data_IF_502629263085
#
_entry.id   IF_502629263085
#
_cell.length_a   1.000
_cell.length_b   1.000
_cell.length_c   1.000
_cell.angle_alpha   90.00
_cell.angle_beta   90.00
_cell.angle_gamma   90.00
#
_symmetry.space_group_name_H-M   'P 1'
#
loop_
_entity.id
_entity.type
_entity.pdbx_description
1 polymer ?
#
# COMPACT_ATOMS: atom_id res chain seq x y z
N UNK A 1 2.85 126.28 2.04
CA UNK A 1 1.83 125.80 3.13
C UNK A 1 1.59 124.10 2.68
N UNK A 2 2.94 123.36 2.64
CA UNK A 2 2.65 122.44 2.52
C UNK A 2 2.11 121.31 3.01
N UNK A 3 1.10 120.09 2.42
CA UNK A 3 0.09 119.25 3.28
C UNK A 3 0.56 118.23 2.61
N UNK A 4 1.46 117.09 3.16
CA UNK A 4 2.10 115.83 3.12
C UNK A 4 0.54 115.32 3.19
N UNK A 5 0.84 114.10 2.17
CA UNK A 5 0.22 113.24 2.21
C UNK A 5 0.70 111.89 2.07
N UNK A 6 0.35 110.93 3.49
CA UNK A 6 1.05 109.39 3.49
C UNK A 6 0.35 108.32 2.75
N UNK A 7 0.95 107.54 1.92
CA UNK A 7 0.48 106.65 1.31
C UNK A 7 0.07 105.40 2.25
N UNK A 8 -0.84 104.77 2.41
CA UNK A 8 -1.57 103.32 3.28
C UNK A 8 -1.27 102.35 2.04
N UNK A 9 -0.43 101.96 2.68
CA UNK A 9 0.43 100.41 2.47
C UNK A 9 -0.41 99.22 2.68
N UNK A 10 -1.52 98.78 1.71
CA UNK A 10 -2.28 97.39 2.00
C UNK A 10 -1.68 96.29 1.98
N UNK A 11 -1.24 95.63 2.99
CA UNK A 11 -0.41 94.24 3.12
C UNK A 11 -1.30 93.20 2.74
N UNK A 12 -1.31 92.77 1.36
CA UNK A 12 -1.61 91.72 0.69
C UNK A 12 -1.59 90.34 1.62
N UNK A 13 -2.47 90.11 2.66
CA UNK A 13 -2.13 88.05 2.78
C UNK A 13 -2.46 87.31 1.71
N UNK A 14 -1.19 87.13 1.38
CA UNK A 14 -1.22 85.64 0.19
C UNK A 14 -1.75 84.67 0.89
N UNK A 15 -2.40 83.57 0.30
CA UNK A 15 -3.62 82.55 0.82
C UNK A 15 -1.99 81.51 0.45
N UNK A 16 -2.12 80.76 2.14
CA UNK A 16 -1.35 79.72 2.40
C UNK A 16 -1.97 78.39 1.73
N UNK A 17 -1.42 78.16 0.61
CA UNK A 17 -1.99 76.91 -0.10
C UNK A 17 -1.10 75.75 0.53
N UNK A 18 -1.22 75.41 0.95
CA UNK A 18 -1.07 73.25 2.38
C UNK A 18 -0.75 72.59 0.88
N UNK A 19 0.41 72.15 0.56
CA UNK A 19 0.65 70.56 -0.43
C UNK A 19 0.12 69.83 0.08
N UNK A 20 -1.18 69.87 -0.94
CA UNK A 20 -2.05 68.28 -1.13
C UNK A 20 -1.28 66.86 -1.09
N UNK A 21 -0.60 66.55 -0.40
CA UNK A 21 0.77 65.47 -0.42
C UNK A 21 -0.94 64.45 -1.34
N UNK A 22 -0.94 63.96 -2.72
CA UNK A 22 -1.44 63.28 -2.98
C UNK A 22 -0.25 62.04 -2.89
N UNK A 23 -0.50 61.49 -2.06
CA UNK A 23 0.30 59.91 -1.84
C UNK A 23 -0.33 58.75 -2.79
N UNK A 24 0.37 58.96 -4.30
CA UNK A 24 -0.06 57.78 -5.22
C UNK A 24 0.38 56.59 -4.72
N UNK A 25 -0.67 55.91 -4.00
CA UNK A 25 -0.22 54.96 -3.40
C UNK A 25 0.09 53.92 -5.25
N UNK A 26 1.54 53.40 -4.72
CA UNK A 26 2.13 53.02 -6.19
C UNK A 26 1.65 51.38 -5.99
N UNK A 27 0.05 50.79 -6.71
CA UNK A 27 -0.79 49.89 -6.66
C UNK A 27 0.42 48.84 -7.00
N UNK A 28 1.39 48.89 -8.29
CA UNK A 28 2.25 47.98 -8.65
C UNK A 28 2.96 47.42 -7.69
N UNK A 29 3.77 47.89 -6.47
CA UNK A 29 4.68 46.92 -5.80
C UNK A 29 3.84 46.38 -4.99
N UNK A 30 2.57 46.63 -4.76
CA UNK A 30 1.68 46.10 -3.64
C UNK A 30 0.73 44.87 -3.89
N UNK A 31 0.77 45.01 -5.89
CA UNK A 31 -0.09 44.08 -6.25
C UNK A 31 1.21 42.21 -6.04
N UNK A 32 2.40 43.09 -6.36
CA UNK A 32 3.76 42.21 -6.43
C UNK A 32 4.08 41.69 -5.00
N UNK A 33 3.94 42.14 -4.05
CA UNK A 33 3.99 41.62 -2.67
C UNK A 33 2.88 40.73 -2.33
N UNK A 34 1.67 41.30 -2.66
CA UNK A 34 0.48 40.24 -2.76
C UNK A 34 0.64 38.92 -3.40
N UNK A 35 0.98 38.92 -4.82
CA UNK A 35 1.56 37.76 -5.13
C UNK A 35 2.81 36.76 -4.49
N UNK A 36 3.96 37.50 -4.04
CA UNK A 36 4.87 36.74 -3.35
C UNK A 36 4.42 36.24 -2.18
N UNK A 37 2.88 36.74 -1.60
CA UNK A 37 3.02 36.58 -0.49
C UNK A 37 1.49 34.79 -0.78
N UNK A 38 0.99 35.11 -1.61
CA UNK A 38 0.27 34.13 -1.84
C UNK A 38 0.92 33.01 -2.48
N UNK A 39 1.90 33.60 -3.38
CA UNK A 39 2.61 32.07 -3.58
C UNK A 39 3.90 31.52 -2.53
N UNK A 40 4.05 32.35 -1.50
CA UNK A 40 4.71 31.65 -0.12
C UNK A 40 3.30 31.17 0.83
N UNK A 41 2.32 31.54 0.93
CA UNK A 41 1.15 30.79 1.67
C UNK A 41 0.73 29.36 1.14
N UNK A 42 0.92 29.41 -0.35
CA UNK A 42 0.50 28.05 -1.08
C UNK A 42 1.81 27.20 -0.83
N UNK A 43 2.84 27.47 -1.46
CA UNK A 43 4.36 27.25 -0.64
C UNK A 43 4.63 26.33 0.53
N UNK A 44 4.04 27.02 1.50
CA UNK A 44 3.94 26.37 2.97
C UNK A 44 2.45 26.04 2.73
N UNK A 45 1.72 25.57 2.76
CA UNK A 45 0.40 25.19 2.89
C UNK A 45 0.88 23.72 2.08
N UNK A 46 1.90 23.52 0.99
CA UNK A 46 1.75 22.46 -0.05
C UNK A 46 3.38 21.69 0.93
N UNK A 47 4.13 22.75 1.71
CA UNK A 47 5.54 21.72 2.50
C UNK A 47 4.90 21.43 3.73
N UNK A 48 4.15 22.03 4.19
CA UNK A 48 3.31 21.48 5.52
C UNK A 48 2.73 20.06 4.77
N UNK A 49 1.93 20.24 3.75
CA UNK A 49 1.08 19.02 3.91
C UNK A 49 2.20 17.48 3.14
N UNK A 50 2.69 18.09 2.94
CA UNK A 50 3.68 17.26 2.66
C UNK A 50 4.80 16.18 3.59
N UNK A 51 5.60 17.48 4.83
CA UNK A 51 5.90 17.03 5.78
C UNK A 51 5.07 15.85 7.16
N UNK A 52 3.53 16.52 7.19
CA UNK A 52 2.77 15.54 7.48
C UNK A 52 2.79 14.48 7.01
N UNK A 53 2.06 14.25 5.89
CA UNK A 53 1.62 13.21 5.12
C UNK A 53 3.54 12.16 5.29
N UNK A 54 4.72 12.71 5.22
CA UNK A 54 5.83 11.70 5.32
C UNK A 54 5.90 11.34 7.06
N UNK A 55 5.29 12.15 7.68
CA UNK A 55 5.75 11.86 9.47
C UNK A 55 4.56 11.09 9.71
N UNK A 56 3.39 10.80 9.36
CA UNK A 56 2.39 10.05 9.79
C UNK A 56 2.10 9.13 8.95
N UNK A 57 2.57 8.69 7.85
CA UNK A 57 2.58 7.56 6.81
C UNK A 57 3.33 7.04 6.96
N UNK A 58 3.83 5.39 6.87
CA UNK A 58 4.90 4.84 6.01
C UNK A 58 4.12 4.10 5.11
N UNK A 59 4.51 3.93 3.62
CA UNK A 59 3.99 3.74 2.85
C UNK A 59 4.98 2.62 1.94
N UNK A 60 4.19 1.57 1.43
CA UNK A 60 4.88 1.05 0.12
C UNK A 60 4.31 0.82 -0.81
N UNK A 61 4.78 0.38 -2.18
CA UNK A 61 4.20 -0.50 -3.19
C UNK A 61 4.61 -1.68 -3.55
N UNK A 62 5.56 -1.92 -2.38
CA UNK A 62 5.70 -3.57 -2.54
C UNK A 62 4.71 -4.42 -1.65
N UNK A 63 3.40 -4.58 -1.70
CA UNK A 63 2.84 -5.27 -1.44
C UNK A 63 1.61 -6.06 -2.21
N UNK A 64 1.28 -6.88 -1.87
CA UNK A 64 0.57 -8.18 -2.81
C UNK A 64 -0.63 -8.59 -1.96
N UNK A 65 -1.73 -8.94 -2.49
CA UNK A 65 -3.33 -9.88 -1.52
C UNK A 65 -2.74 -11.02 -1.77
N UNK A 66 -2.87 -12.08 -0.39
CA UNK A 66 -2.04 -12.96 -0.24
C UNK A 66 -3.22 -13.40 0.53
N UNK A 67 -3.54 -15.48 0.32
CA UNK A 67 -4.03 -16.23 0.81
C UNK A 67 -3.59 -17.40 1.26
N UNK A 68 -4.30 -18.20 2.77
CA UNK A 68 -3.74 -19.34 2.97
C UNK A 68 -4.04 -20.53 1.65
N UNK A 69 -2.67 -20.44 0.96
CA UNK A 69 -2.56 -21.97 0.14
C UNK A 69 -2.52 -22.82 0.73
N UNK A 70 -3.12 -23.97 0.76
CA UNK A 70 -3.14 -25.30 1.27
C UNK A 70 -3.23 -26.14 0.09
N UNK A 71 -1.87 -26.89 0.21
CA UNK A 71 -2.29 -27.96 -1.37
C UNK A 71 -2.75 -29.44 -1.07
N UNK A 72 -3.46 -29.92 -1.76
CA UNK A 72 -4.23 -30.84 -2.13
C UNK A 72 -3.13 -31.99 -2.47
N UNK A 73 -3.27 -33.02 -2.02
CA UNK A 73 -2.06 -33.91 -1.52
C UNK A 73 -2.74 -35.53 -1.60
N UNK A 74 -2.53 -36.59 -2.08
CA UNK A 74 -2.53 -37.64 -1.74
C UNK A 74 -2.18 -38.63 -0.59
N UNK A 75 -2.64 -39.16 0.16
CA UNK A 75 -1.49 -39.75 1.10
C UNK A 75 -1.26 -41.35 0.65
N UNK A 76 -1.45 -41.37 0.25
CA UNK A 76 -0.72 -42.57 -0.55
C UNK A 76 -0.09 -42.75 -2.28
N UNK A 77 0.99 -43.32 -2.47
CA UNK A 77 1.27 -43.61 -3.83
C UNK A 77 0.49 -44.43 -4.77
N UNK A 78 0.38 -44.08 -6.02
CA UNK A 78 -0.57 -44.47 -7.26
C UNK A 78 -0.85 -44.43 -8.33
N UNK A 79 -2.13 -44.58 -8.47
CA UNK A 79 -2.79 -44.06 -9.95
C UNK A 79 -3.96 -43.05 -10.12
N UNK A 80 -3.98 -41.75 -9.82
CA UNK A 80 -5.16 -40.63 -9.80
C UNK A 80 -5.98 -41.67 -10.62
N UNK A 81 -7.14 -42.56 -10.27
CA UNK A 81 -8.34 -43.02 -10.89
C UNK A 81 -9.61 -41.98 -11.51
N UNK A 82 -9.26 -41.11 -10.20
CA UNK A 82 -10.68 -40.12 -10.21
C UNK A 82 -10.14 -38.70 -10.22
N UNK A 83 -10.35 -37.56 -10.72
CA UNK A 83 -9.97 -36.30 -10.66
C UNK A 83 -10.90 -35.33 -11.20
N UNK A 84 -11.80 -34.74 -10.50
CA UNK A 84 -13.16 -34.07 -11.43
C UNK A 84 -13.00 -32.76 -10.95
N UNK A 85 -11.97 -32.01 -10.55
CA UNK A 85 -12.37 -30.93 -10.23
C UNK A 85 -11.71 -30.12 -11.08
N UNK A 86 -11.86 -28.42 -11.14
CA UNK A 86 -11.28 -27.82 -12.17
C UNK A 86 -11.01 -26.52 -10.98
N UNK A 87 -10.34 -25.13 -11.66
CA UNK A 87 -10.27 -24.27 -11.05
C UNK A 87 -11.43 -22.97 -11.06
N UNK A 88 -11.63 -22.74 -9.76
CA UNK A 88 -12.48 -21.78 -9.69
C UNK A 88 -13.57 -22.98 -9.00
N UNK A 89 -13.77 -23.80 -8.52
CA UNK A 89 -14.56 -24.83 -7.78
C UNK A 89 -14.65 -24.45 -6.19
N UNK A 90 -15.66 -24.65 -5.82
CA UNK A 90 -15.91 -24.26 -4.24
C UNK A 90 -15.90 -25.54 -3.69
N UNK A 91 -14.98 -25.50 -2.67
CA UNK A 91 -14.90 -26.75 -2.07
C UNK A 91 -14.72 -27.01 -0.20
N UNK A 92 -15.64 -27.77 0.13
CA UNK A 92 -15.81 -27.78 1.80
C UNK A 92 -14.38 -28.79 2.58
N UNK A 93 -13.86 -28.35 3.52
CA UNK A 93 -13.17 -29.25 4.23
C UNK A 93 -13.81 -30.78 4.28
N UNK A 94 -12.99 -31.55 4.08
CA UNK A 94 -13.28 -32.90 4.12
C UNK A 94 -14.12 -33.70 2.64
N UNK A 95 -14.23 -32.76 2.28
CA UNK A 95 -15.03 -32.96 0.48
C UNK A 95 -14.20 -33.75 -0.36
N UNK A 96 -14.42 -35.26 -0.81
CA UNK A 96 -13.59 -36.02 -1.48
C UNK A 96 -13.78 -34.97 -3.42
N UNK A 97 -12.51 -35.13 -3.56
CA UNK A 97 -11.94 -34.24 -5.05
C UNK A 97 -11.47 -35.46 -6.01
N UNK A 98 -11.16 -36.21 -5.09
CA UNK A 98 -10.79 -37.37 -6.24
C UNK A 98 -10.10 -38.98 -5.38
N UNK A 99 -9.74 -39.92 -6.52
CA UNK A 99 -9.39 -41.20 -6.15
C UNK A 99 -7.82 -41.52 -6.65
N UNK A 100 -7.15 -42.07 -5.43
CA UNK A 100 -6.18 -42.87 -6.05
C UNK A 100 -6.14 -44.40 -5.89
N UNK A 101 -5.91 -45.20 -6.71
CA UNK A 101 -5.63 -46.76 -6.92
C UNK A 101 -4.17 -46.88 -6.64
N UNK A 102 -3.88 -47.32 -5.25
CA UNK A 102 -2.46 -47.55 -4.58
C UNK A 102 -2.00 -48.98 -5.73
N UNK A 103 -0.48 -48.61 -6.01
CA UNK A 103 -0.06 -49.90 -6.79
C UNK A 103 0.31 -51.10 -5.76
N UNK A 104 0.01 -51.59 -4.70
CA UNK A 104 -0.39 -52.19 -3.43
C UNK A 104 -1.51 -52.08 -2.73
N UNK A 105 -2.35 -53.25 -3.02
CA UNK A 105 -3.65 -53.28 -2.54
C UNK A 105 -4.95 -53.03 -3.71
N UNK A 106 -6.37 -53.46 -2.92
CA UNK A 106 -7.01 -53.37 -3.97
C UNK A 106 -7.97 -51.97 -3.36
N UNK A 107 -7.88 -51.53 -2.47
CA UNK A 107 -8.86 -50.34 -2.29
C UNK A 107 -8.49 -48.89 -2.77
N UNK A 108 -9.51 -48.28 -3.18
CA UNK A 108 -9.09 -46.82 -3.29
C UNK A 108 -8.66 -45.75 -2.28
N UNK A 109 -7.80 -44.88 -2.32
CA UNK A 109 -7.46 -43.94 -1.84
C UNK A 109 -8.34 -42.41 -1.50
N UNK A 110 -9.37 -42.21 -0.96
CA UNK A 110 -9.89 -41.31 -1.28
C UNK A 110 -8.92 -39.46 -0.92
N UNK A 111 -8.53 -38.41 -1.81
CA UNK A 111 -8.09 -37.14 -1.61
C UNK A 111 -9.43 -36.09 -1.63
N UNK A 112 -9.27 -35.65 -0.28
CA UNK A 112 -9.98 -34.83 0.39
C UNK A 112 -9.47 -33.13 0.57
N UNK A 113 -10.33 -32.33 0.49
CA UNK A 113 -9.78 -31.38 0.56
C UNK A 113 -9.54 -30.97 2.30
N UNK A 114 -8.52 -29.93 2.09
CA UNK A 114 -7.65 -29.65 3.12
C UNK A 114 -8.41 -28.69 3.99
N UNK A 115 -9.36 -27.87 3.89
CA UNK A 115 -10.04 -26.40 4.16
C UNK A 115 -11.31 -26.14 3.41
N UNK A 116 -12.37 -25.09 3.87
CA UNK A 116 -13.15 -24.42 2.93
C UNK A 116 -12.63 -23.19 1.51
N UNK A 117 -12.76 -23.51 0.76
CA UNK A 117 -12.32 -22.46 -0.35
C UNK A 117 -12.78 -22.68 -1.50
N UNK A 118 -11.94 -22.13 -2.60
CA UNK A 118 -12.19 -22.31 -3.83
C UNK A 118 -10.61 -22.81 -4.21
N UNK A 119 -10.91 -23.49 -5.03
CA UNK A 119 -9.63 -24.33 -6.38
C UNK A 119 -9.09 -23.34 -7.06
N UNK A 120 -7.66 -22.80 -6.99
CA UNK A 120 -7.17 -22.01 -7.59
C UNK A 120 -6.12 -22.81 -8.60
N UNK A 121 -5.91 -23.59 -8.45
CA UNK A 121 -4.73 -24.51 -9.67
C UNK A 121 -5.23 -25.82 -9.53
N UNK A 122 -4.81 -26.08 -10.73
CA UNK A 122 -5.27 -28.38 -10.50
C UNK A 122 -3.87 -28.23 -11.39
N UNK A 123 -2.82 -29.28 -11.01
CA UNK A 123 -1.46 -29.66 -11.56
C UNK A 123 -1.96 -31.41 -11.84
N UNK A 124 -2.75 -31.84 -10.71
CA UNK A 124 -3.14 -33.62 -11.32
C UNK A 124 -4.04 -33.82 -12.65
N UNK A 125 -3.87 -34.72 -13.33
CA UNK A 125 -4.62 -35.36 -14.46
C UNK A 125 -5.07 -37.15 -13.81
N UNK A 126 -6.34 -37.05 -14.49
CA UNK A 126 -6.88 -38.46 -14.30
C UNK A 126 -5.74 -39.58 -14.96
N UNK A 127 -5.78 -40.57 -14.42
CA UNK A 127 -4.65 -41.63 -14.75
C UNK A 127 -2.79 -41.45 -14.68
N UNK A 128 -2.88 -40.09 -14.61
CA UNK A 128 -1.57 -39.57 -13.78
C UNK A 128 -1.13 -41.13 -12.71
N UNK A 129 0.48 -41.06 -12.60
CA UNK A 129 1.26 -41.89 -11.58
C UNK A 129 1.33 -40.71 -10.48
N UNK A 130 0.91 -40.87 -9.44
CA UNK A 130 1.15 -39.45 -7.98
C UNK A 130 2.02 -40.39 -6.99
N UNK A 131 2.89 -39.83 -6.14
CA UNK A 131 3.30 -39.95 -5.32
C UNK A 131 2.25 -39.53 -4.12
N UNK A 132 3.05 -40.13 -2.83
CA UNK A 132 2.56 -39.55 -1.26
C UNK A 132 2.44 -38.01 -1.36
N UNK A 133 2.14 -37.35 -0.83
CA UNK A 133 2.52 -36.14 -0.39
C UNK A 133 2.79 -35.04 -1.86
N UNK A 134 2.33 -35.24 -3.10
CA UNK A 134 2.45 -34.38 -3.81
C UNK A 134 1.81 -33.83 -4.67
N UNK A 135 1.59 -32.71 -4.16
CA UNK A 135 0.84 -31.53 -4.65
C UNK A 135 -0.25 -31.78 -6.26
N UNK A 136 -0.98 -31.75 -5.94
CA UNK A 136 -1.75 -32.17 -7.26
C UNK A 136 -3.06 -30.83 -7.36
N UNK A 137 -3.33 -30.34 -6.53
CA UNK A 137 -4.11 -29.04 -6.77
C UNK A 137 -3.86 -27.80 -5.29
N UNK A 138 -4.48 -26.60 -5.34
CA UNK A 138 -4.16 -25.63 -4.54
C UNK A 138 -5.62 -25.07 -4.44
N UNK A 139 -5.89 -25.20 -3.06
CA UNK A 139 -7.37 -24.08 -2.46
C UNK A 139 -6.88 -23.54 -1.56
N UNK A 140 -7.61 -22.35 -1.55
CA UNK A 140 -7.34 -21.44 -0.81
C UNK A 140 -8.91 -20.64 -0.52
N UNK A 141 -8.80 -19.65 0.81
CA UNK A 141 -10.18 -19.21 1.25
C UNK A 141 -9.85 -17.54 0.93
N UNK A 142 -10.87 -17.58 -0.20
CA UNK A 142 -10.83 -16.39 -1.22
C UNK A 142 -11.84 -15.03 0.24
N UNK A 143 -12.33 -16.06 1.10
CA UNK A 143 -13.29 -14.71 2.28
C UNK A 143 -12.38 -14.34 3.23
N UNK A 144 -11.01 -14.47 3.71
CA UNK A 144 -10.26 -14.79 4.69
C UNK A 144 -8.57 -14.17 3.81
N UNK A 145 -8.97 -13.19 3.03
CA UNK A 145 -7.34 -12.74 2.22
C UNK A 145 -6.77 -12.21 3.31
N UNK A 146 -5.53 -11.42 3.03
CA UNK A 146 -4.86 -10.67 3.66
C UNK A 146 -3.89 -9.97 2.63
N UNK A 147 -3.57 -8.82 3.28
CA UNK A 147 -1.94 -8.34 2.64
C UNK A 147 -1.01 -8.13 2.86
N UNK A 148 0.03 -9.09 2.35
CA UNK A 148 1.25 -9.22 2.56
C UNK A 148 2.16 -7.98 2.29
N UNK A 149 2.84 -7.16 3.60
CA UNK A 149 3.45 -5.47 2.52
C UNK A 149 4.80 -5.81 3.53
N UNK A 150 5.76 -5.39 2.06
CA UNK A 150 7.35 -5.31 2.67
C UNK A 150 7.94 -3.87 3.22
N UNK A 151 8.06 -3.61 3.92
CA UNK A 151 8.59 -2.71 4.42
C UNK A 151 10.27 -2.09 4.86
N UNK A 152 10.37 -0.90 4.24
CA UNK A 152 11.99 -0.82 4.72
C UNK A 152 12.43 -0.21 6.11
N UNK A 153 13.35 -1.44 6.35
CA UNK A 153 13.90 -1.76 7.94
C UNK A 153 14.09 -0.24 8.45
N UNK A 154 14.21 0.66 8.07
CA UNK A 154 14.70 2.77 8.22
C UNK A 154 13.46 2.59 8.71
N UNK A 155 12.04 2.12 8.45
CA UNK A 155 10.66 2.65 8.25
C UNK A 155 9.63 1.78 9.61
N UNK A 156 10.22 0.68 9.81
CA UNK A 156 9.15 -0.72 10.45
C UNK A 156 9.47 -0.23 12.10
N UNK A 157 10.07 0.49 12.78
CA UNK A 157 10.25 0.95 14.13
C UNK A 157 8.83 2.03 14.28
N UNK A 158 8.21 2.59 13.38
CA UNK A 158 6.89 3.33 13.57
C UNK A 158 5.59 2.44 13.23
N UNK A 159 6.11 0.85 12.89
CA UNK A 159 4.45 0.17 12.30
C UNK A 159 4.24 -0.93 13.63
N UNK A 160 3.30 -0.60 13.95
CA UNK A 160 2.99 -1.72 15.38
C UNK A 160 1.57 -2.57 14.75
N UNK A 161 1.50 -3.61 15.04
CA UNK A 161 0.54 -4.34 15.35
C UNK A 161 -1.27 -3.29 16.15
N UNK A 162 -2.19 -3.30 15.12
CA UNK A 162 -3.51 -2.49 15.56
C UNK A 162 -3.08 -0.96 14.59
N UNK A 163 -2.53 -0.77 14.17
CA UNK A 163 -2.44 0.30 13.54
C UNK A 163 -3.42 0.30 12.34
N UNK A 164 -4.30 1.56 11.98
CA UNK A 164 -5.42 1.51 10.90
C UNK A 164 -4.10 1.43 9.39
N UNK A 165 -4.68 0.69 8.59
CA UNK A 165 -4.13 1.31 7.37
C UNK A 165 -4.88 1.38 6.13
N UNK A 166 -4.55 2.15 5.23
CA UNK A 166 -5.08 1.93 3.74
C UNK A 166 -4.47 1.26 2.79
N UNK A 167 -5.42 0.75 1.94
CA UNK A 167 -4.96 -0.44 1.11
C UNK A 167 -5.46 0.02 -0.24
N UNK A 168 -4.79 0.06 -1.27
CA UNK A 168 -5.79 0.03 -2.56
C UNK A 168 -5.13 -0.73 -3.44
N UNK A 169 -5.61 -1.50 -3.97
CA UNK A 169 -5.46 -2.62 -5.06
C UNK A 169 -5.87 -2.24 -6.38
N UNK A 170 -4.54 -2.03 -7.18
CA UNK A 170 -4.73 -1.91 -9.02
C UNK A 170 -5.59 -2.84 -9.39
N UNK A 171 -5.64 -4.08 -9.55
CA UNK A 171 -6.29 -4.91 -10.41
C UNK A 171 -8.03 -4.05 -10.43
N UNK A 172 -8.57 -4.21 -9.05
CA UNK A 172 -9.96 -3.92 -8.74
C UNK A 172 -10.48 -2.39 -8.73
N UNK A 173 -9.58 -1.97 -9.47
CA UNK A 173 -10.05 -0.50 -10.43
C UNK A 173 -9.85 0.97 -8.97
N UNK A 174 -8.78 0.66 -8.23
CA UNK A 174 -7.80 1.53 -7.34
C UNK A 174 -8.93 1.34 -6.58
N UNK A 175 -9.91 0.18 -5.94
CA UNK A 175 -10.95 0.39 -4.67
C UNK A 175 -10.18 0.53 -3.40
N UNK A 176 -10.52 1.60 -2.76
CA UNK A 176 -9.73 1.60 -1.30
C UNK A 176 -10.50 0.59 0.06
N UNK A 177 -9.55 0.38 0.17
CA UNK A 177 -9.86 -0.94 1.64
C UNK A 177 -9.34 -0.63 2.80
N UNK A 178 -10.12 -0.42 3.95
CA UNK A 178 -9.30 -0.64 4.99
C UNK A 178 -9.00 -1.58 5.75
N UNK A 179 -7.79 -1.67 6.78
CA UNK A 179 -7.26 -2.81 7.35
C UNK A 179 -6.35 -2.28 8.39
N UNK A 180 -6.44 -3.39 9.53
CA UNK A 180 -5.35 -3.55 10.29
C UNK A 180 -4.14 -4.33 10.05
N UNK A 181 -2.60 -3.44 10.73
CA UNK A 181 -1.68 -4.35 11.07
C UNK A 181 -2.11 -5.30 11.96
N UNK A 182 -2.03 -6.61 11.48
CA UNK A 182 -2.17 -8.05 12.39
C UNK A 182 -0.63 -8.42 12.94
N UNK A 183 0.22 -8.50 12.04
CA UNK A 183 1.63 -9.22 12.53
C UNK A 183 2.41 -8.20 12.14
N UNK A 184 3.76 -7.78 12.51
CA UNK A 184 5.21 -7.68 11.78
C UNK A 184 6.00 -9.01 12.34
N UNK A 185 6.20 -9.57 11.08
CA UNK A 185 7.70 -10.67 11.27
C UNK A 185 8.92 -9.70 11.69
N UNK A 186 9.60 -10.33 12.73
CA UNK A 186 10.60 -10.28 13.33
C UNK A 186 11.90 -10.77 12.76
N UNK A 187 11.87 -11.18 10.98
CA UNK A 187 12.58 -11.13 10.46
C UNK A 187 12.27 -10.60 9.05
N UNK A 188 13.84 -10.23 8.79
CA UNK A 188 14.28 -9.69 6.54
C UNK A 188 13.85 -10.64 6.43
N UNK A 189 12.73 -10.46 4.83
CA UNK A 189 13.13 -10.92 3.89
C UNK A 189 14.03 -12.00 3.49
N UNK A 190 15.19 -11.35 3.18
CA UNK A 190 16.29 -12.13 3.07
C UNK A 190 17.01 -12.80 4.15
N UNK A 191 16.38 -13.30 5.68
CA UNK A 191 16.71 -14.52 6.08
C UNK A 191 15.70 -15.58 5.50
N UNK A 192 15.30 -15.69 4.80
CA UNK A 192 14.54 -16.48 4.27
C UNK A 192 14.71 -17.08 3.23
N UNK A 193 15.98 -16.26 2.27
CA UNK A 193 16.37 -16.55 0.93
C UNK A 193 17.19 -17.52 1.06
N UNK A 194 16.53 -18.95 0.11
CA UNK A 194 17.76 -20.04 0.14
C UNK A 194 18.83 -20.24 -0.36
N UNK A 195 19.12 -18.96 -0.96
CA UNK A 195 20.28 -18.37 -1.53
C UNK A 195 21.49 -18.05 -0.74
N UNK A 196 22.56 -18.69 -0.57
CA UNK A 196 23.96 -18.28 0.53
C UNK A 196 24.34 -16.90 -0.62
N UNK A 197 24.01 -15.62 0.16
CA UNK A 197 24.78 -14.38 -0.56
C UNK A 197 26.12 -14.96 -0.36
N UNK A 198 26.72 -15.61 -1.13
CA UNK A 198 28.18 -15.64 -1.11
C UNK A 198 28.82 -15.04 -1.88
N UNK A 199 28.87 -13.68 -2.21
CA UNK A 199 29.50 -12.75 -2.16
C UNK A 199 30.07 -11.94 -1.45
N UNK A 200 29.45 -11.65 -0.03
CA UNK A 200 30.37 -11.21 1.12
C UNK A 200 32.11 -10.85 0.85
N UNK A 201 32.70 -11.32 0.14
CA UNK A 201 34.25 -11.07 0.11
C UNK A 201 34.67 -10.37 -0.94
N UNK A 202 33.97 -9.60 -2.28
CA UNK A 202 33.99 -8.28 -2.82
C UNK A 202 33.99 -7.08 -2.53
N UNK A 203 35.11 -6.39 -2.02
CA UNK A 203 35.24 -5.00 -1.27
C UNK A 203 34.02 -3.93 -1.64
N UNK A 204 33.36 -3.91 -2.59
CA UNK A 204 31.90 -3.56 -2.94
C UNK A 204 30.43 -3.86 -2.20
N UNK A 205 30.79 -3.31 -0.47
CA UNK A 205 29.03 -3.42 -0.07
C UNK A 205 28.40 -2.40 -0.78
N UNK A 206 27.16 -2.57 -1.65
CA UNK A 206 26.32 -1.91 -1.59
C UNK A 206 25.07 -2.60 -0.47
N UNK A 207 24.98 -1.29 0.13
CA UNK A 207 23.78 -1.53 1.61
C UNK A 207 22.54 -1.82 0.74
N UNK A 208 22.11 -3.47 0.68
CA UNK A 208 20.78 -3.45 0.13
C UNK A 208 19.61 -3.61 1.34
N UNK A 209 18.91 -2.45 1.15
CA UNK A 209 18.07 -2.07 2.13
C UNK A 209 17.46 -3.39 2.22
N UNK A 210 16.93 -3.83 3.42
CA UNK A 210 16.22 -4.78 3.47
C UNK A 210 15.18 -4.82 4.59
N UNK A 211 13.67 -5.54 3.69
CA UNK A 211 12.47 -5.32 4.17
C UNK A 211 12.38 -6.60 5.12
N UNK A 212 11.27 -6.01 5.63
CA UNK A 212 10.45 -6.66 6.46
C UNK A 212 9.09 -6.70 6.34
N UNK A 213 8.57 -7.98 6.43
CA UNK A 213 7.47 -8.43 6.51
C UNK A 213 6.41 -8.02 7.31
N UNK A 214 5.16 -7.00 6.60
CA UNK A 214 4.08 -7.18 7.47
C UNK A 214 2.75 -6.91 6.68
N UNK A 215 2.27 -8.44 7.91
CA UNK A 215 0.65 -9.03 7.45
C UNK A 215 -0.35 -7.79 8.67
N UNK A 216 -1.59 -7.41 7.08
CA UNK A 216 -2.63 -6.79 7.18
C UNK A 216 -3.62 -7.36 7.00
N UNK A 217 -4.46 -7.31 8.01
CA UNK A 217 -6.28 -7.63 7.95
C UNK A 217 -7.20 -7.03 7.05
N UNK A 218 -7.58 -7.29 6.40
CA UNK A 218 -8.62 -6.13 5.23
C UNK A 218 -9.79 -6.36 5.73
N UNK A 219 -10.19 -7.62 6.47
CA UNK A 219 -11.67 -8.08 7.51
C UNK A 219 -12.05 -9.05 6.06
N UNK A 220 -13.40 -9.09 6.29
CA UNK A 220 -14.11 -10.17 5.54
C UNK A 220 -14.29 -9.39 3.77
N UNK A 221 -13.55 -10.24 2.89
CA UNK A 221 -13.71 -9.58 1.34
C UNK A 221 -14.59 -10.19 0.79
N UNK A 222 -15.96 -11.22 1.66
CA UNK A 222 -16.79 -11.57 0.39
C UNK A 222 -17.34 -10.77 -0.50
N UNK A 223 -17.18 -11.19 -1.83
CA UNK A 223 -17.75 -9.80 -2.84
C UNK A 223 -16.76 -9.12 -3.65
N UNK A 224 -15.57 -9.10 -2.80
CA UNK A 224 -14.64 -8.59 -3.28
C UNK A 224 -13.91 -9.03 -4.38
N UNK A 225 -13.63 -8.30 -5.87
CA UNK A 225 -13.27 -8.89 -6.71
C UNK A 225 -11.72 -8.84 -6.63
N UNK A 226 -11.12 -9.82 -5.24
CA UNK A 226 -9.78 -10.08 -5.25
C UNK A 226 -9.47 -10.68 -5.53
N UNK A 227 -7.84 -11.10 -5.99
CA UNK A 227 -7.52 -12.50 -6.18
C UNK A 227 -6.17 -12.35 -5.37
N UNK A 228 -5.46 -13.49 -5.27
CA UNK A 228 -4.24 -13.63 -4.33
C UNK A 228 -2.89 -13.44 -5.70
N UNK A 229 -2.05 -12.61 -5.20
CA UNK A 229 -1.09 -12.05 -5.95
C UNK A 229 -1.42 -10.79 -6.52
N UNK A 230 -2.11 -10.20 -6.95
CA UNK A 230 -2.45 -8.80 -7.16
C UNK A 230 -2.07 -7.74 -6.11
N UNK A 231 -0.96 -6.57 -7.11
CA UNK A 231 -0.31 -5.84 -6.05
C UNK A 231 -1.21 -5.07 -5.27
N UNK A 232 -0.61 -4.40 -4.45
CA UNK A 232 -1.49 -3.32 -4.05
C UNK A 232 -0.88 -2.19 -3.32
N UNK A 233 -1.00 -0.68 -2.67
CA UNK A 233 -0.52 0.10 -2.31
C UNK A 233 -0.99 0.23 -0.87
N UNK A 234 -0.06 0.24 0.08
CA UNK A 234 -0.46 0.37 1.33
C UNK A 234 0.32 1.54 1.94
N UNK A 235 -1.02 2.06 2.96
CA UNK A 235 -0.76 3.23 3.56
C UNK A 235 -1.00 3.19 4.88
N UNK A 236 0.02 3.15 6.22
CA UNK A 236 -0.45 2.32 7.35
C UNK A 236 -0.16 3.36 8.27
N UNK A 237 -0.75 3.94 8.70
CA UNK A 237 -0.82 5.30 10.05
C UNK A 237 -0.22 5.09 11.03
N UNK A 238 1.02 6.18 11.29
CA UNK A 238 2.07 5.58 12.55
C UNK A 238 1.46 6.21 13.64
N UNK A 239 0.37 6.82 13.87
CA UNK A 239 -0.11 7.75 15.24
C UNK A 239 -1.56 6.98 15.40
#
# INVERSE_FOLDING_TARGET
MTTESIPTEATQLAPTTLPRSGARIRTRPLLLALLVLIVLAVAARFGYSYYLDSTIYVTTDDALVDSNLVSVAPTSSGTLSIWRIKPGDKVRAGQMLGQVKPATGSAYVNITAPIDGTILRVDGREGQVVAQAQALAYVANLDAMHITAYIDESAIQKVHPGQGVEVTVDASGRTLYHGTVSEVLPATASSFALLPSSDRSTANFTKVTQRIEVHIDIGSTSGSALYPGENAYVRIRTT
#
